data_IF_154728333339
#
_entry.id   IF_154728333339
#
_cell.length_a   1.000
_cell.length_b   1.000
_cell.length_c   1.000
_cell.angle_alpha   90.00
_cell.angle_beta   90.00
_cell.angle_gamma   90.00
#
_symmetry.space_group_name_H-M   'P 1'
#
loop_
_entity.id
_entity.type
_entity.pdbx_description
1 polymer ?
#
# COMPACT_ATOMS: atom_id res chain seq x y z
N UNK A 1 -17.86 -23.88 -5.73
CA UNK A 1 -17.24 -24.15 -6.73
C UNK A 1 -16.05 -23.49 -6.53
N UNK A 2 -14.85 -23.81 -4.89
CA UNK A 2 -13.86 -22.87 -4.83
C UNK A 2 -12.68 -23.34 -5.36
N UNK A 3 -11.56 -22.33 -5.55
CA UNK A 3 -10.66 -22.01 -5.87
C UNK A 3 -9.76 -22.49 -6.87
N UNK A 4 -9.06 -21.97 -7.72
CA UNK A 4 -7.39 -21.82 -8.10
C UNK A 4 -6.92 -20.77 -9.07
N UNK A 5 -6.35 -20.13 -8.65
CA UNK A 5 -6.24 -18.87 -9.68
C UNK A 5 -5.01 -17.87 -8.34
N UNK A 6 -4.04 -18.27 -8.30
CA UNK A 6 -3.02 -17.48 -7.85
C UNK A 6 -2.88 -16.47 -6.32
N UNK A 7 -3.65 -17.19 -5.12
CA UNK A 7 -3.16 -16.41 -3.90
C UNK A 7 -2.03 -17.14 -3.39
N UNK A 8 -0.81 -17.97 -4.31
CA UNK A 8 0.18 -18.23 -3.28
C UNK A 8 1.60 -17.62 -3.81
N UNK A 9 0.91 -16.77 -4.02
CA UNK A 9 2.95 -16.01 -4.57
C UNK A 9 3.37 -15.03 -3.08
N UNK A 10 2.62 -15.42 -2.77
CA UNK A 10 3.27 -14.74 -1.54
C UNK A 10 3.81 -15.29 0.05
N UNK A 11 2.98 -16.53 -0.35
CA UNK A 11 2.87 -17.71 0.74
C UNK A 11 3.77 -18.47 1.05
N UNK A 12 4.31 -19.47 0.10
CA UNK A 12 5.01 -20.59 0.05
C UNK A 12 6.42 -20.68 -0.66
N UNK A 13 6.82 -19.54 -1.49
CA UNK A 13 8.34 -19.80 -2.28
C UNK A 13 8.52 -18.10 -2.48
N UNK A 14 7.69 -17.04 -2.54
CA UNK A 14 8.00 -15.81 -2.88
C UNK A 14 8.45 -15.16 -1.82
N UNK A 15 8.33 -15.41 -0.60
CA UNK A 15 9.02 -15.23 0.90
C UNK A 15 10.27 -15.01 0.44
N UNK A 16 11.35 -15.73 0.62
CA UNK A 16 12.45 -15.64 0.31
C UNK A 16 13.58 -14.79 -0.61
N UNK A 17 12.35 -14.60 -1.62
CA UNK A 17 12.98 -13.99 -2.42
C UNK A 17 12.79 -12.31 -2.76
N UNK A 18 12.09 -11.81 -1.55
CA UNK A 18 11.52 -10.14 -1.37
C UNK A 18 11.69 -9.42 -0.09
N UNK A 19 13.10 -8.88 -0.08
CA UNK A 19 12.70 -7.96 1.12
C UNK A 19 12.08 -6.91 1.55
N UNK A 20 11.46 -7.19 2.51
CA UNK A 20 9.96 -6.42 2.53
C UNK A 20 10.28 -4.70 2.00
N UNK A 21 9.48 -4.14 1.40
CA UNK A 21 9.20 -2.68 1.15
C UNK A 21 9.35 -1.70 2.23
N UNK A 22 9.35 -2.20 3.22
CA UNK A 22 9.67 -1.15 4.88
C UNK A 22 11.40 -1.19 4.81
N UNK A 23 11.85 -2.11 4.54
CA UNK A 23 13.70 -2.33 4.71
C UNK A 23 14.37 -1.47 3.20
N UNK A 24 13.32 -1.08 2.36
CA UNK A 24 13.88 -0.95 1.42
C UNK A 24 14.68 0.62 1.46
N UNK A 25 16.16 1.02 0.91
CA UNK A 25 16.31 2.77 1.52
C UNK A 25 15.65 3.68 0.45
N UNK A 26 15.04 3.02 -0.58
CA UNK A 26 14.33 3.74 -1.81
C UNK A 26 12.81 4.18 -0.87
N UNK A 27 11.84 3.41 -0.20
CA UNK A 27 11.05 3.70 0.15
C UNK A 27 11.60 4.18 1.82
N UNK A 28 12.45 3.99 2.39
CA UNK A 28 12.83 5.01 3.51
C UNK A 28 12.64 6.32 3.66
N UNK A 29 13.18 6.83 2.14
CA UNK A 29 13.73 8.18 1.83
C UNK A 29 12.41 8.08 1.45
N UNK A 30 11.35 8.07 0.75
CA UNK A 30 10.51 8.22 0.15
C UNK A 30 9.10 8.87 1.61
N UNK A 31 9.22 8.08 2.14
CA UNK A 31 7.74 7.49 2.99
C UNK A 31 8.48 9.13 4.52
N UNK A 32 9.80 9.50 4.76
CA UNK A 32 10.40 10.31 5.38
C UNK A 32 9.79 11.90 5.57
N UNK A 33 9.08 11.94 4.02
CA UNK A 33 9.04 13.42 3.90
C UNK A 33 7.01 13.44 2.99
N UNK A 34 6.67 12.02 3.39
CA UNK A 34 5.26 12.00 2.80
C UNK A 34 4.31 11.10 3.41
N UNK A 35 3.04 11.90 3.08
CA UNK A 35 2.25 11.19 4.29
C UNK A 35 1.95 9.72 3.40
N UNK A 36 1.89 8.99 3.63
CA UNK A 36 1.38 7.58 2.22
C UNK A 36 0.25 6.97 3.01
N UNK A 37 -0.68 7.03 2.32
CA UNK A 37 -2.40 6.10 2.65
C UNK A 37 -2.75 5.06 1.52
N UNK A 38 -3.24 4.11 2.18
CA UNK A 38 -3.73 2.87 1.34
C UNK A 38 -5.39 2.69 1.03
N UNK A 39 -5.63 2.72 0.24
CA UNK A 39 -7.25 1.81 0.39
C UNK A 39 -7.31 0.85 0.21
N UNK A 40 -8.39 -0.42 0.54
CA UNK A 40 -8.69 -2.10 0.19
C UNK A 40 -9.57 -2.08 1.18
N UNK A 41 -11.07 -2.30 0.77
CA UNK A 41 -11.88 -3.26 1.97
C UNK A 41 -11.35 -4.20 2.65
N UNK A 42 -10.20 -4.84 1.94
CA UNK A 42 -9.71 -6.59 2.02
C UNK A 42 -8.21 -6.51 3.17
N UNK A 43 -7.55 -5.44 2.55
CA UNK A 43 -5.91 -5.70 3.78
C UNK A 43 -6.55 -5.19 5.37
N UNK A 44 -6.08 -5.78 6.12
CA UNK A 44 -6.03 -5.59 7.72
C UNK A 44 -4.58 -4.50 7.81
N UNK A 45 -4.62 -3.83 8.89
CA UNK A 45 -3.50 -3.51 9.47
C UNK A 45 -1.99 -3.97 9.57
N UNK A 46 -2.53 -5.38 9.63
CA UNK A 46 -1.66 -6.83 10.17
C UNK A 46 -0.67 -6.35 8.53
N UNK A 47 -1.46 -6.88 7.47
CA UNK A 47 -1.07 -6.76 6.25
C UNK A 47 0.16 -5.58 5.69
N UNK A 48 -0.77 -4.58 5.83
CA UNK A 48 0.12 -3.37 5.69
C UNK A 48 1.01 -3.01 6.54
N UNK A 49 1.51 -3.22 8.21
CA UNK A 49 2.78 -3.37 8.63
C UNK A 49 3.37 -4.02 8.45
N UNK A 50 3.49 -5.95 8.14
CA UNK A 50 4.40 -6.66 7.31
C UNK A 50 4.84 -5.68 5.86
N UNK A 51 4.19 -4.91 5.14
CA UNK A 51 4.94 -4.68 3.81
C UNK A 51 5.58 -3.79 4.17
N UNK A 52 4.79 -2.45 4.67
CA UNK A 52 5.50 -0.89 4.79
C UNK A 52 5.87 -0.89 5.92
N UNK A 53 6.12 -1.44 7.23
CA UNK A 53 6.74 -1.50 8.36
C UNK A 53 5.44 -0.53 9.11
N UNK A 54 5.35 -0.64 10.64
CA UNK A 54 4.56 -0.23 11.09
C UNK A 54 4.53 1.61 11.28
N UNK A 55 3.02 2.01 11.08
CA UNK A 55 3.18 3.28 11.36
C UNK A 55 3.38 4.40 10.15
N UNK A 56 3.69 3.83 8.68
CA UNK A 56 4.19 4.56 7.93
C UNK A 56 3.03 5.09 6.77
N UNK A 57 2.28 3.97 6.83
CA UNK A 57 1.11 4.11 5.82
C UNK A 57 -0.63 3.83 6.51
N UNK A 58 -1.39 4.62 6.46
CA UNK A 58 -2.55 4.45 7.22
C UNK A 58 -3.37 4.15 5.98
N UNK A 59 -4.14 3.21 6.52
CA UNK A 59 -5.11 2.06 5.68
C UNK A 59 -7.01 2.59 6.06
N UNK A 60 -7.10 2.60 4.62
CA UNK A 60 -8.59 2.81 4.50
C UNK A 60 -9.55 1.66 4.30
N UNK A 61 -10.45 1.54 4.89
CA UNK A 61 -11.57 0.14 4.70
C UNK A 61 -12.58 1.22 3.43
N UNK A 62 -12.82 2.55 3.64
CA UNK A 62 -13.78 2.96 2.97
C UNK A 62 -13.17 4.16 1.96
N UNK A 63 -13.60 4.27 0.75
CA UNK A 63 -12.88 5.47 -0.04
C UNK A 63 -13.40 6.76 0.26
N UNK A 64 -14.76 7.22 1.16
CA UNK A 64 -15.12 8.67 1.61
C UNK A 64 -13.89 8.75 2.90
N UNK A 65 -13.58 7.74 3.63
CA UNK A 65 -12.80 8.26 4.82
C UNK A 65 -11.63 8.65 4.11
N UNK A 66 -10.96 8.16 3.35
CA UNK A 66 -10.04 8.14 2.66
C UNK A 66 -9.73 9.77 1.67
N UNK A 67 -10.37 10.06 1.30
CA UNK A 67 -10.95 11.58 0.45
C UNK A 67 -11.05 12.46 1.64
N UNK A 68 -11.83 12.35 2.56
CA UNK A 68 -11.82 12.99 3.43
C UNK A 68 -10.69 13.38 3.94
N UNK A 69 -9.76 12.45 4.64
CA UNK A 69 -8.64 12.22 5.44
C UNK A 69 -7.83 13.58 4.49
N UNK A 70 -7.64 13.00 3.18
CA UNK A 70 -6.80 13.69 1.95
C UNK A 70 -7.28 15.56 1.93
N UNK A 71 -8.97 15.35 2.14
CA UNK A 71 -9.14 17.06 2.18
C UNK A 71 -8.91 17.48 3.42
N UNK A 72 -8.50 16.84 4.76
CA UNK A 72 -8.84 17.27 6.00
C UNK A 72 -6.51 18.16 6.02
N UNK A 73 -5.61 16.98 5.35
CA UNK A 73 -4.56 17.09 5.36
C UNK A 73 -4.20 18.40 4.38
N UNK A 74 -4.83 18.32 3.70
CA UNK A 74 -4.20 19.20 2.65
C UNK A 74 -5.23 19.96 1.47
N UNK A 75 -6.45 20.48 2.29
CA UNK A 75 -7.85 21.22 1.77
C UNK A 75 -8.57 21.02 0.29
N UNK A 76 -9.25 21.70 -0.32
CA UNK A 76 -10.31 21.25 -0.88
C UNK A 76 -9.90 21.08 -2.49
N UNK A 77 -8.70 21.95 -3.00
CA UNK A 77 -8.55 22.13 -3.77
C UNK A 77 -7.39 21.99 -4.70
N UNK A 78 -7.01 20.65 -3.98
CA UNK A 78 -6.04 19.95 -4.81
C UNK A 78 -5.27 19.75 -6.13
N UNK A 79 -4.57 19.94 -6.60
CA UNK A 79 -4.19 19.15 -7.77
C UNK A 79 -3.29 18.08 -7.98
N UNK A 80 -4.27 16.85 -8.28
CA UNK A 80 -3.62 15.29 -8.34
C UNK A 80 -2.96 14.81 -10.01
N UNK A 81 -1.77 13.90 -9.73
CA UNK A 81 -1.43 13.69 -10.91
C UNK A 81 -1.72 11.72 -10.34
N UNK A 82 -2.79 11.31 -11.20
CA UNK A 82 -2.87 9.75 -11.29
C UNK A 82 -2.30 9.50 -12.47
N UNK A 83 -1.57 8.19 -11.80
CA UNK A 83 -1.30 7.30 -12.59
C UNK A 83 -1.95 6.05 -12.33
N UNK A 84 -2.10 5.80 -13.54
CA UNK A 84 -3.15 4.29 -13.79
C UNK A 84 -2.00 3.41 -14.09
N UNK A 85 -1.64 2.25 -13.33
CA UNK A 85 -0.73 1.17 -13.61
C UNK A 85 -1.28 -0.28 -13.02
N UNK A 86 -1.08 -1.08 -13.41
CA UNK A 86 -1.39 -2.60 -13.83
C UNK A 86 0.02 -3.49 -13.01
N UNK A 87 0.68 -2.85 -12.36
CA UNK A 87 1.96 -3.46 -11.98
C UNK A 87 1.95 -5.36 -11.29
N UNK A 88 2.10 -5.77 -13.25
CA UNK A 88 3.45 -7.26 -13.07
C UNK A 88 4.48 -6.33 -12.29
N UNK A 89 4.98 -6.70 -11.40
CA UNK A 89 6.55 -6.21 -10.88
C UNK A 89 7.33 -6.88 -11.56
N UNK A 90 7.78 -6.81 -12.34
CA UNK A 90 8.73 -7.10 -13.28
C UNK A 90 10.04 -7.25 -12.65
N UNK A 91 10.75 -8.37 -12.14
CA UNK A 91 11.85 -8.94 -11.59
C UNK A 91 12.94 -8.35 -11.18
#
# INVERSE_FOLDING_TARGET
>A
YEGRGFHSLIAETGAKLYSPVCEQMIWKAFVKRRKVYCFSEHLSNNDIDHIYGKSKVLLFKKWADLINKLTEDYGESLKAIIIPTSIQLSE
#
